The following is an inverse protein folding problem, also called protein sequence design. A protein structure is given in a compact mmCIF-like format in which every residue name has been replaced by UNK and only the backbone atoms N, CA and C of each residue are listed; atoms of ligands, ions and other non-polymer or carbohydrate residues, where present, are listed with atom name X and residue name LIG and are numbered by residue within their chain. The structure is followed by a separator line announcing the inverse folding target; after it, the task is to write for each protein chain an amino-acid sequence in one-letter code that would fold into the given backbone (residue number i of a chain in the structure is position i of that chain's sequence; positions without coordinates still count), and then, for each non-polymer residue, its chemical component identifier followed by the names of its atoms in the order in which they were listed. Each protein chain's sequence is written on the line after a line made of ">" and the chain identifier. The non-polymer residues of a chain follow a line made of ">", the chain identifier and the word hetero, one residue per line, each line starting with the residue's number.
data_IF_705902232556
#
_entry.id   IF_705902232556
#
_cell.length_a   1.000
_cell.length_b   1.000
_cell.length_c   1.000
_cell.angle_alpha   90.00
_cell.angle_beta   90.00
_cell.angle_gamma   90.00
#
_symmetry.space_group_name_H-M   'P 1'
#
loop_
_entity.id
_entity.type
_entity.pdbx_description
1 polymer ?
#
# COMPACT_ATOMS: atom_id res chain seq x y z
N UNK A 1 55.98 -30.17 10.19
CA UNK A 1 55.78 -29.36 10.92
C UNK A 1 55.18 -28.34 11.50
N UNK A 2 54.11 -28.76 12.53
CA UNK A 2 53.11 -27.83 13.32
C UNK A 2 53.75 -26.70 14.14
N UNK A 3 52.39 -26.01 13.57
CA UNK A 3 52.70 -24.36 14.49
C UNK A 3 51.55 -24.30 15.04
N UNK A 4 51.69 -24.35 16.41
CA UNK A 4 50.46 -24.18 17.48
C UNK A 4 49.92 -23.01 17.85
N UNK A 5 48.47 -23.78 18.21
CA UNK A 5 47.63 -22.85 18.27
C UNK A 5 48.01 -21.95 20.02
N UNK A 6 47.44 -20.74 20.07
CA UNK A 6 47.44 -19.64 21.45
C UNK A 6 45.54 -19.32 22.03
N UNK A 7 45.27 -20.12 22.39
CA UNK A 7 43.99 -19.53 22.86
C UNK A 7 43.79 -18.72 24.44
N UNK A 8 43.25 -17.91 23.78
CA UNK A 8 43.72 -16.49 25.39
C UNK A 8 41.88 -16.67 25.23
N UNK A 9 41.56 -16.99 26.98
CA UNK A 9 40.81 -16.90 27.65
C UNK A 9 40.91 -15.30 28.82
N UNK A 10 39.73 -14.99 28.32
CA UNK A 10 39.39 -13.65 29.46
C UNK A 10 37.96 -13.83 30.17
N UNK A 11 37.28 -14.22 30.64
CA UNK A 11 36.41 -14.15 31.62
C UNK A 11 36.19 -12.62 31.85
N UNK A 12 35.03 -12.38 31.95
CA UNK A 12 34.89 -10.84 32.89
C UNK A 12 33.37 -11.39 33.52
N UNK A 13 33.83 -11.21 34.90
CA UNK A 13 32.69 -11.02 35.58
C UNK A 13 31.65 -9.68 35.79
N UNK A 14 30.44 -9.89 35.33
CA UNK A 14 29.32 -8.94 35.63
C UNK A 14 28.25 -9.22 36.45
N UNK A 15 28.70 -8.33 37.50
CA UNK A 15 27.78 -8.19 38.97
C UNK A 15 26.13 -7.87 38.60
N UNK A 16 24.98 -8.69 38.88
CA UNK A 16 23.63 -8.22 39.07
C UNK A 16 23.59 -6.34 39.67
N UNK A 17 23.45 -5.67 38.80
CA UNK A 17 22.27 -4.66 39.26
C UNK A 17 21.21 -4.44 40.00
N UNK A 18 20.59 -4.39 40.42
CA UNK A 18 19.49 -4.48 41.45
C UNK A 18 17.97 -3.56 40.75
N UNK A 19 17.23 -3.94 40.62
CA UNK A 19 15.95 -3.45 40.04
C UNK A 19 15.25 -3.15 41.28
N UNK A 20 14.54 -2.29 40.85
CA UNK A 20 13.82 -1.44 41.61
C UNK A 20 12.23 -1.44 41.05
N UNK A 21 11.50 -2.02 41.71
CA UNK A 21 10.04 -1.79 41.14
C UNK A 21 9.48 -0.37 41.52
N UNK A 22 8.81 -0.11 40.50
CA UNK A 22 7.95 1.12 40.67
C UNK A 22 6.37 0.66 40.50
N UNK A 23 5.92 0.57 41.69
CA UNK A 23 4.39 0.52 41.87
C UNK A 23 3.31 1.66 41.15
N UNK A 24 3.14 0.98 39.83
CA UNK A 24 2.00 2.30 39.81
C UNK A 24 0.60 2.00 40.30
N UNK A 25 -0.23 2.58 40.62
CA UNK A 25 -1.04 2.68 41.53
C UNK A 25 -2.31 2.77 40.37
N UNK A 26 -2.92 2.07 40.62
CA UNK A 26 -4.43 1.36 40.22
C UNK A 26 -5.70 2.56 40.89
N UNK A 27 -5.76 3.34 40.56
CA UNK A 27 -7.27 4.29 40.77
C UNK A 27 -7.22 5.67 40.37
N UNK A 28 -8.17 5.61 39.11
CA UNK A 28 -9.12 6.75 39.06
C UNK A 28 -10.22 6.25 37.87
N UNK A 29 -11.03 5.80 38.37
CA UNK A 29 -12.42 5.57 37.68
C UNK A 29 -13.52 6.15 37.40
N UNK A 30 -14.27 7.20 36.23
CA UNK A 30 -15.84 7.03 37.16
C UNK A 30 -15.75 8.95 37.07
N UNK A 31 -16.41 9.38 36.34
CA UNK A 31 -17.75 10.29 36.52
C UNK A 31 -17.82 11.32 34.78
N UNK A 32 -19.16 11.42 34.12
CA UNK A 32 -19.10 11.77 33.37
C UNK A 32 -20.42 11.81 31.97
N UNK A 33 -21.58 11.54 32.92
CA UNK A 33 -22.65 11.48 32.51
C UNK A 33 -23.20 12.96 32.52
N UNK A 34 -23.91 13.56 31.44
CA UNK A 34 -24.69 14.47 30.90
C UNK A 34 -25.36 14.94 29.67
N UNK A 35 -25.99 14.55 29.11
CA UNK A 35 -27.35 14.89 29.19
C UNK A 35 -27.93 15.13 27.69
N UNK A 36 -28.74 14.62 27.69
CA UNK A 36 -29.49 14.72 26.52
C UNK A 36 -30.94 15.84 26.35
N UNK A 37 -30.69 16.62 25.52
CA UNK A 37 -32.02 17.41 25.19
C UNK A 37 -32.52 16.83 24.14
N UNK A 38 -33.77 16.76 24.15
CA UNK A 38 -34.72 16.10 23.19
C UNK A 38 -35.10 17.33 22.76
N UNK A 39 -35.26 17.99 21.23
CA UNK A 39 -36.30 18.78 20.80
C UNK A 39 -36.55 18.13 19.82
N UNK A 40 -38.55 17.62 20.05
CA UNK A 40 -38.88 17.18 19.17
C UNK A 40 -39.39 18.25 17.91
N UNK A 41 -39.42 17.70 16.79
CA UNK A 41 -39.72 18.13 15.34
C UNK A 41 -40.40 17.13 14.64
N UNK A 42 -42.27 17.44 14.45
CA UNK A 42 -42.69 16.91 13.38
C UNK A 42 -42.66 17.50 12.53
N UNK A 43 -42.27 16.52 11.68
CA UNK A 43 -42.48 16.56 9.81
C UNK A 43 -42.31 15.56 9.06
N UNK A 44 -42.80 14.78 8.76
CA UNK A 44 -43.05 13.67 7.63
C UNK A 44 -42.04 14.10 6.73
N UNK A 45 -41.22 12.69 6.62
CA UNK A 45 -40.33 12.31 5.16
C UNK A 45 -39.30 11.19 5.71
N UNK A 46 -39.58 9.86 5.97
CA UNK A 46 -39.02 8.53 5.92
C UNK A 46 -37.79 8.35 5.28
N UNK A 47 -36.78 9.50 4.96
CA UNK A 47 -35.29 9.25 4.55
C UNK A 47 -35.19 7.51 5.49
N UNK A 48 -34.78 6.56 4.69
CA UNK A 48 -33.76 5.46 5.45
C UNK A 48 -32.64 5.88 4.98
N UNK A 49 -31.96 6.70 5.93
CA UNK A 49 -30.56 6.59 5.48
C UNK A 49 -30.01 5.18 5.46
N UNK A 50 -29.97 4.92 4.91
CA UNK A 50 -28.80 3.54 5.60
C UNK A 50 -27.76 3.27 6.23
N UNK A 51 -27.71 3.22 7.04
CA UNK A 51 -26.30 3.26 8.20
C UNK A 51 -25.60 2.09 7.38
N UNK A 52 -24.02 3.03 6.73
CA UNK A 52 -23.15 2.07 6.10
C UNK A 52 -22.92 1.23 7.34
N UNK A 53 -22.54 0.08 7.36
CA UNK A 53 -22.21 -0.81 7.98
C UNK A 53 -20.96 -0.17 8.98
N UNK A 54 -20.59 0.31 10.16
CA UNK A 54 -19.61 0.94 10.93
C UNK A 54 -18.36 -0.23 10.42
N UNK A 55 -17.15 0.09 10.04
CA UNK A 55 -16.22 -0.29 9.58
C UNK A 55 -15.51 -0.18 10.15
N UNK A 56 -14.96 -1.47 10.99
CA UNK A 56 -14.35 -2.10 12.56
C UNK A 56 -12.89 -0.65 12.11
N UNK A 57 -13.08 0.05 13.03
CA UNK A 57 -11.74 0.97 13.34
C UNK A 57 -10.49 0.65 13.81
N UNK A 58 -9.51 0.68 12.85
CA UNK A 58 -7.65 0.20 12.98
C UNK A 58 -7.49 0.55 14.10
N UNK A 59 -7.24 -0.50 14.60
CA UNK A 59 -6.70 -0.42 16.07
C UNK A 59 -5.15 -0.21 16.06
N UNK A 60 -4.47 0.75 16.73
CA UNK A 60 -2.63 0.58 16.99
C UNK A 60 -2.32 0.02 17.76
N UNK A 61 -1.78 -1.63 17.86
CA UNK A 61 -1.46 -2.37 18.52
C UNK A 61 0.04 -2.26 19.07
N UNK A 62 1.20 -1.31 18.10
CA UNK A 62 2.10 -0.89 18.61
C UNK A 62 2.98 0.11 17.51
N UNK A 63 3.12 1.41 17.82
CA UNK A 63 3.54 2.34 17.82
C UNK A 63 5.29 2.82 17.92
N UNK A 64 6.37 3.13 16.66
CA UNK A 64 7.79 3.54 17.08
C UNK A 64 7.95 4.85 16.01
N UNK A 65 8.01 5.77 16.83
CA UNK A 65 8.51 7.10 16.53
C UNK A 65 10.20 7.04 16.14
N UNK A 66 10.25 7.32 15.01
CA UNK A 66 11.57 7.46 14.82
C UNK A 66 12.03 9.21 14.11
N UNK A 67 11.00 10.29 14.38
CA UNK A 67 11.27 11.45 13.80
C UNK A 67 10.55 11.32 12.93
N UNK A 68 10.84 11.58 10.96
CA UNK A 68 10.37 11.30 10.39
C UNK A 68 9.42 9.87 9.70
N UNK A 69 10.22 8.70 10.38
CA UNK A 69 9.59 7.64 10.13
C UNK A 69 8.67 7.10 11.40
N UNK A 70 7.58 6.94 10.88
CA UNK A 70 6.61 6.13 11.97
C UNK A 70 6.58 4.50 11.36
N UNK A 71 6.70 3.85 12.55
CA UNK A 71 6.13 2.31 12.67
C UNK A 71 5.05 2.29 13.40
N UNK A 72 4.43 1.52 12.41
CA UNK A 72 2.80 1.14 13.16
C UNK A 72 2.52 -0.40 13.19
N UNK A 73 2.34 -1.45 13.71
CA UNK A 73 1.64 -2.32 13.53
C UNK A 73 0.09 -2.57 14.29
N UNK A 74 -0.47 -2.99 13.29
CA UNK A 74 -2.18 -2.16 13.33
C UNK A 74 -3.10 -3.89 13.31
N UNK A 75 -3.77 -3.96 14.24
CA UNK A 75 -4.83 -4.98 14.33
C UNK A 75 -6.31 -4.51 13.64
N UNK A 76 -6.02 -5.40 13.02
CA UNK A 76 -7.50 -5.69 12.09
C UNK A 76 -8.13 -6.73 11.75
N UNK A 77 -9.25 -6.91 11.36
CA UNK A 77 -9.90 -8.29 11.34
C UNK A 77 -9.85 -8.77 9.85
N UNK A 78 -8.91 -8.18 8.70
CA UNK A 78 -8.91 -8.26 7.37
C UNK A 78 -7.61 -9.28 7.34
N UNK A 79 -6.93 -8.85 8.23
CA UNK A 79 -5.47 -9.63 8.27
C UNK A 79 -5.49 -10.28 9.32
N UNK A 80 -4.73 -11.64 8.98
CA UNK A 80 -4.74 -12.97 10.22
C UNK A 80 -3.43 -12.45 11.36
N UNK A 81 -2.39 -11.78 10.95
CA UNK A 81 -2.36 -11.07 11.92
C UNK A 81 -1.85 -9.39 12.46
N UNK A 82 -0.84 -8.96 12.90
CA UNK A 82 -0.74 -7.12 12.93
C UNK A 82 0.05 -7.48 11.42
N UNK A 83 -0.28 -6.73 10.33
CA UNK A 83 0.00 -5.54 9.61
C UNK A 83 1.15 -4.77 9.76
N UNK A 84 2.15 -4.37 9.20
CA UNK A 84 2.69 -3.62 9.47
C UNK A 84 2.95 -2.38 8.63
N UNK A 85 2.90 -1.44 8.53
CA UNK A 85 2.60 0.12 7.80
C UNK A 85 3.92 1.15 8.51
N UNK A 86 4.93 1.46 7.64
CA UNK A 86 6.17 2.78 7.42
C UNK A 86 5.26 3.88 6.97
N UNK A 87 5.10 4.63 7.72
CA UNK A 87 4.82 6.11 7.28
C UNK A 87 6.26 7.17 7.65
N UNK A 88 6.30 7.75 6.30
CA UNK A 88 7.04 8.77 6.06
C UNK A 88 7.13 10.20 5.91
N UNK A 89 6.88 11.05 6.90
CA UNK A 89 6.68 12.62 6.99
C UNK A 89 7.39 13.53 6.22
N UNK A 90 7.32 14.23 6.43
CA UNK A 90 7.84 15.62 5.06
C UNK A 90 8.41 16.06 5.98
N UNK A 91 10.12 16.90 5.92
CA UNK A 91 10.20 17.69 6.67
C UNK A 91 10.05 19.08 7.45
N UNK A 92 9.95 18.57 8.76
CA UNK A 92 9.52 19.74 9.59
C UNK A 92 7.83 19.59 9.41
N UNK A 93 7.35 18.51 9.64
CA UNK A 93 5.75 18.36 9.39
C UNK A 93 5.20 18.91 10.74
N UNK A 94 4.44 19.22 9.99
CA UNK A 94 3.47 20.60 11.27
C UNK A 94 2.15 20.28 11.21
N UNK A 95 1.10 19.33 12.15
CA UNK A 95 -0.25 19.22 12.04
C UNK A 95 -1.29 19.81 11.48
N UNK A 96 -1.12 21.73 11.56
CA UNK A 96 -1.74 22.46 11.04
C UNK A 96 -2.12 22.98 9.37
N UNK A 97 -1.01 22.43 9.02
CA UNK A 97 -0.82 21.75 7.76
C UNK A 97 -1.54 20.80 7.32
N UNK A 98 -1.78 21.11 5.84
CA UNK A 98 -2.25 19.43 4.92
C UNK A 98 -1.17 19.32 3.76
N UNK A 99 -0.80 18.15 3.46
CA UNK A 99 -0.04 17.67 2.83
C UNK A 99 -0.90 16.25 1.69
N UNK A 100 -0.19 15.99 0.78
CA UNK A 100 -0.50 15.17 0.27
C UNK A 100 0.17 13.80 0.21
N UNK A 101 -1.05 12.69 -0.14
CA UNK A 101 0.03 11.25 0.66
C UNK A 101 0.23 10.41 -0.90
N UNK A 102 1.63 9.54 -0.45
CA UNK A 102 1.48 8.87 -1.84
C UNK A 102 1.60 7.59 -0.76
N UNK A 103 0.66 6.44 -1.40
CA UNK A 103 0.46 5.09 -0.78
C UNK A 103 1.78 4.55 -1.86
N UNK A 104 2.85 3.63 -0.93
CA UNK A 104 3.92 3.50 -1.93
C UNK A 104 3.60 1.63 -1.63
N UNK A 105 3.70 0.67 -3.05
CA UNK A 105 3.56 -0.96 -2.60
C UNK A 105 4.56 -1.39 -3.07
N UNK A 106 4.64 -2.21 -2.17
CA UNK A 106 5.94 -2.85 -2.67
C UNK A 106 5.41 -4.00 -4.01
N UNK A 107 6.96 -4.51 -4.45
CA UNK A 107 7.18 -5.87 -4.71
C UNK A 107 6.87 -7.21 -4.43
N UNK A 108 6.71 -8.40 -5.29
CA UNK A 108 6.61 -9.85 -4.47
C UNK A 108 7.98 -10.05 -3.91
N UNK A 109 7.66 -10.87 -2.79
CA UNK A 109 8.64 -11.28 -2.05
C UNK A 109 9.43 -10.09 -1.19
N UNK A 110 8.66 -8.85 -1.20
CA UNK A 110 8.94 -7.39 -0.61
C UNK A 110 8.09 -7.02 0.73
N UNK A 111 8.15 -6.53 1.25
CA UNK A 111 7.63 -5.98 2.88
C UNK A 111 7.80 -4.27 3.07
N UNK A 112 6.64 -4.22 3.75
CA UNK A 112 5.92 -2.79 4.10
C UNK A 112 7.93 -1.52 4.59
N UNK A 113 8.80 -2.47 4.83
CA UNK A 113 9.93 -1.51 5.24
C UNK A 113 11.55 -2.04 3.78
N UNK A 114 10.91 -2.01 2.69
CA UNK A 114 11.46 -2.45 1.46
C UNK A 114 11.88 -1.37 1.00
N UNK A 115 11.35 -0.01 0.72
CA UNK A 115 11.58 1.14 0.47
C UNK A 115 12.37 2.12 1.25
N UNK A 116 12.67 2.13 2.25
CA UNK A 116 13.47 2.41 3.73
C UNK A 116 14.79 1.73 3.38
N UNK A 117 14.69 0.63 3.57
CA UNK A 117 16.23 -0.06 3.89
C UNK A 117 16.99 -0.27 2.59
N UNK A 118 16.19 -0.69 1.57
CA UNK A 118 16.80 -0.71 0.24
C UNK A 118 16.64 -0.04 -0.49
N UNK A 119 15.97 0.88 -0.79
CA UNK A 119 15.27 1.89 -1.62
C UNK A 119 15.21 3.20 -1.62
N UNK A 120 15.91 3.71 -0.12
CA UNK A 120 16.38 5.10 0.46
C UNK A 120 15.31 5.94 0.28
N UNK A 121 13.78 5.39 0.23
CA UNK A 121 12.88 6.69 -0.46
C UNK A 121 12.62 7.97 1.02
N UNK A 122 13.53 7.99 2.19
CA UNK A 122 13.94 9.11 2.87
C UNK A 122 14.48 10.27 2.20
N UNK A 123 15.70 9.68 1.03
CA UNK A 123 16.53 10.96 0.60
C UNK A 123 15.67 11.42 -0.90
N UNK A 124 14.84 10.37 -1.41
CA UNK A 124 14.12 10.54 -2.27
C UNK A 124 13.09 11.69 -1.94
N UNK A 125 12.86 11.66 -0.84
CA UNK A 125 11.65 12.26 -0.55
C UNK A 125 11.82 13.96 0.76
N UNK A 126 13.60 14.41 0.89
CA UNK A 126 13.39 15.27 1.22
C UNK A 126 13.46 16.54 0.45
N UNK A 127 13.19 17.30 1.68
CA UNK A 127 12.39 18.92 1.27
C UNK A 127 11.56 18.54 0.35
N UNK A 128 10.59 17.92 -0.07
CA UNK A 128 8.93 17.79 -0.28
C UNK A 128 8.19 17.85 0.56
N UNK A 129 7.30 18.38 0.58
CA UNK A 129 5.87 18.57 1.40
C UNK A 129 5.32 17.11 0.84
N UNK A 130 5.46 15.86 1.47
CA UNK A 130 4.70 14.65 0.99
C UNK A 130 4.58 13.78 2.00
N UNK A 131 3.37 13.16 2.55
CA UNK A 131 3.45 12.09 3.76
C UNK A 131 3.65 10.77 2.57
N UNK A 132 4.77 9.58 2.52
CA UNK A 132 4.27 8.49 1.78
C UNK A 132 4.19 7.42 3.04
N UNK A 133 3.07 6.35 2.46
CA UNK A 133 2.66 5.82 3.56
C UNK A 133 2.91 4.18 2.90
N UNK A 134 3.87 3.28 3.18
CA UNK A 134 4.22 1.96 2.63
C UNK A 134 3.68 0.96 3.66
N UNK A 135 2.80 0.32 3.01
CA UNK A 135 2.05 -0.56 4.03
C UNK A 135 2.26 -1.99 3.81
N UNK A 136 1.85 -3.16 4.25
CA UNK A 136 2.29 -4.78 4.31
C UNK A 136 1.63 -4.98 3.38
N UNK A 137 1.41 -6.14 2.43
CA UNK A 137 1.08 -6.34 1.51
C UNK A 137 0.79 -7.90 1.07
N UNK A 138 1.81 -8.54 2.17
CA UNK A 138 2.03 -10.05 1.79
C UNK A 138 2.87 -10.20 1.01
N UNK A 139 3.73 -11.30 0.71
CA UNK A 139 4.88 -11.56 0.09
C UNK A 139 4.42 -11.85 -1.02
N UNK A 140 3.20 -12.46 -1.39
CA UNK A 140 2.49 -12.69 -2.97
C UNK A 140 0.65 -12.35 -2.66
N UNK A 141 0.70 -11.02 -1.78
CA UNK A 141 -0.80 -10.96 -1.66
C UNK A 141 -1.36 -10.26 -3.23
N UNK A 142 -0.64 -9.94 -3.18
CA UNK A 142 -1.26 -9.64 -5.04
C UNK A 142 -2.47 -8.21 -4.80
N UNK A 143 -2.38 -7.44 -3.65
CA UNK A 143 -3.09 -6.28 -3.04
C UNK A 143 -5.01 -6.86 -3.33
N UNK A 144 -4.98 -8.03 -2.85
CA UNK A 144 -6.22 -8.56 -3.45
C UNK A 144 -7.06 -9.25 -2.30
N UNK A 145 -8.10 -9.11 -2.19
CA UNK A 145 -8.84 -10.06 -1.11
C UNK A 145 -8.74 -11.44 -1.85
N UNK A 146 -8.64 -12.49 -1.52
CA UNK A 146 -7.89 -13.58 -1.72
C UNK A 146 -9.69 -14.58 -1.94
N UNK A 147 -9.62 -15.26 -2.85
CA UNK A 147 -10.65 -16.40 -3.70
C UNK A 147 -10.79 -17.54 -2.25
N UNK A 148 -9.85 -17.68 -2.04
CA UNK A 148 -9.53 -18.77 -0.98
C UNK A 148 -8.11 -18.49 -0.22
N UNK A 149 -8.31 -18.53 1.04
CA UNK A 149 -6.87 -19.14 2.11
C UNK A 149 -7.27 -20.44 3.17
N UNK A 150 -6.30 -20.81 3.59
CA UNK A 150 -6.04 -21.98 4.13
C UNK A 150 -5.63 -21.26 5.29
N UNK A 151 -5.21 -19.70 5.66
CA UNK A 151 -4.20 -19.57 7.23
C UNK A 151 -5.18 -18.34 7.14
N UNK A 152 -6.51 -18.65 7.35
CA UNK A 152 -7.13 -17.39 7.42
C UNK A 152 -7.20 -16.21 6.83
N UNK A 153 -7.89 -14.80 7.74
CA UNK A 153 -8.00 -13.66 6.60
C UNK A 153 -6.66 -13.18 5.85
N UNK A 154 -7.00 -12.97 4.60
CA UNK A 154 -5.50 -12.10 3.96
C UNK A 154 -6.09 -10.99 2.94
N UNK A 155 -7.06 -10.31 3.85
CA UNK A 155 -8.11 -9.22 2.54
C UNK A 155 -7.22 -8.01 2.65
N UNK A 156 -6.44 -7.78 1.51
CA UNK A 156 -5.26 -6.83 1.18
C UNK A 156 -6.20 -6.00 0.66
N UNK A 157 -7.09 -5.98 -0.38
CA UNK A 157 -7.53 -5.06 -0.93
C UNK A 157 -8.44 -3.96 0.61
N UNK A 158 -9.37 -4.94 0.98
CA UNK A 158 -10.17 -4.20 2.15
C UNK A 158 -9.50 -3.79 3.01
N UNK A 159 -7.91 -4.18 3.84
CA UNK A 159 -7.76 -3.63 4.40
C UNK A 159 -6.80 -2.06 4.03
N UNK A 160 -6.58 -2.35 2.96
CA UNK A 160 -5.71 -0.89 2.30
C UNK A 160 -6.85 0.23 2.50
N UNK A 161 -7.88 0.21 1.19
CA UNK A 161 -8.86 0.93 1.12
C UNK A 161 -9.93 1.05 2.18
N UNK A 162 -10.38 0.00 2.49
CA UNK A 162 -11.47 0.28 3.44
C UNK A 162 -11.10 0.61 4.83
N UNK A 163 -10.02 0.18 5.38
CA UNK A 163 -9.30 0.66 6.46
C UNK A 163 -8.27 1.40 6.93
N UNK A 164 -7.39 1.05 5.98
CA UNK A 164 -5.97 2.12 6.18
C UNK A 164 -5.96 3.75 5.64
N UNK A 165 -6.86 3.55 4.55
CA UNK A 165 -6.87 4.84 3.78
C UNK A 165 -7.51 5.88 4.83
N UNK A 166 -8.40 5.49 5.39
CA UNK A 166 -9.30 6.62 6.64
C UNK A 166 -8.42 6.33 7.48
N UNK A 167 -7.84 5.65 8.27
CA UNK A 167 -7.30 5.55 9.56
C UNK A 167 -6.18 6.48 9.31
N UNK A 168 -5.30 6.57 8.09
CA UNK A 168 -4.23 7.68 7.45
C UNK A 168 -5.14 8.78 7.63
N UNK A 169 -5.97 9.31 7.22
CA UNK A 169 -6.67 10.50 6.86
C UNK A 169 -7.07 11.40 8.60
N UNK A 170 -7.50 10.10 9.15
CA UNK A 170 -7.49 10.52 10.92
C UNK A 170 -6.45 10.96 11.68
N UNK A 171 -4.84 10.02 11.27
CA UNK A 171 -4.30 10.47 12.37
C UNK A 171 -3.07 11.28 11.62
N UNK A 172 -3.08 11.57 10.08
CA UNK A 172 -2.61 12.57 9.70
C UNK A 172 -2.77 14.13 9.02
N UNK A 173 -2.14 14.92 9.28
CA UNK A 173 -2.84 16.54 8.26
C UNK A 173 -2.72 15.73 6.98
N UNK A 174 -3.44 15.19 6.25
CA UNK A 174 -3.40 15.17 4.81
C UNK A 174 -4.94 15.47 4.07
N UNK A 175 -4.16 15.93 2.92
CA UNK A 175 -5.55 16.62 1.75
C UNK A 175 -6.50 15.04 1.35
N UNK A 176 -7.74 14.75 2.09
CA UNK A 176 -8.08 13.60 2.11
C UNK A 176 -9.18 13.80 0.86
N UNK A 177 -8.47 14.12 -0.19
CA UNK A 177 -9.65 13.87 -1.14
C UNK A 177 -8.58 13.44 -2.52
N UNK A 178 -9.01 13.04 -3.73
CA UNK A 178 -8.33 12.27 -4.81
C UNK A 178 -7.25 13.78 -5.52
N UNK A 179 -7.95 14.88 -5.21
CA UNK A 179 -6.62 15.45 -5.71
C UNK A 179 -5.36 15.80 -4.58
N UNK A 180 -5.52 15.08 -3.53
CA UNK A 180 -4.53 15.37 -2.45
C UNK A 180 -3.97 13.72 -2.19
N UNK A 181 -4.22 12.96 -2.80
CA UNK A 181 -4.28 11.11 -2.90
C UNK A 181 -3.61 10.31 -4.36
N UNK A 182 -2.11 10.12 -4.43
CA UNK A 182 -1.53 9.21 -5.34
C UNK A 182 -1.28 7.72 -4.48
N UNK A 183 -1.18 6.67 -5.35
CA UNK A 183 -0.86 5.40 -5.30
C UNK A 183 0.14 4.71 -6.30
N UNK A 184 0.89 4.49 -5.68
CA UNK A 184 2.55 3.91 -6.72
C UNK A 184 3.19 2.70 -6.62
N UNK A 185 3.58 2.03 -7.34
CA UNK A 185 4.29 0.74 -6.99
C UNK A 185 4.98 -0.29 -7.53
N UNK A 186 5.91 -0.81 -7.45
CA UNK A 186 6.80 -1.75 -8.27
C UNK A 186 6.02 -3.17 -7.93
N UNK A 187 6.68 -3.78 -9.69
CA UNK A 187 6.10 -5.32 -9.50
C UNK A 187 4.83 -5.65 -9.50
N UNK A 188 4.36 -6.36 -8.60
CA UNK A 188 2.70 -6.46 -7.47
C UNK A 188 2.74 -5.44 -7.07
N UNK A 189 3.02 -4.37 -6.47
CA UNK A 189 2.85 -3.17 -6.43
C UNK A 189 2.24 -2.42 -7.59
N UNK A 190 3.24 -2.04 -8.43
CA UNK A 190 2.50 -1.56 -9.53
C UNK A 190 1.15 -2.28 -10.06
N UNK A 191 1.12 -3.22 -9.85
CA UNK A 191 -0.24 -3.81 -10.28
C UNK A 191 -1.45 -3.93 -9.39
N UNK A 192 -0.92 -3.67 -8.08
CA UNK A 192 -1.90 -3.32 -7.10
C UNK A 192 -2.57 -1.48 -7.03
N UNK A 193 -1.49 -0.80 -7.88
CA UNK A 193 -2.06 0.87 -8.09
C UNK A 193 -2.78 0.83 -8.83
N UNK A 194 -2.32 0.61 -10.12
CA UNK A 194 -3.19 0.15 -11.27
C UNK A 194 -4.82 -0.30 -11.02
N UNK A 195 -4.68 -1.14 -10.29
CA UNK A 195 -5.95 -2.09 -9.97
C UNK A 195 -6.65 -1.20 -8.69
N UNK A 196 -5.69 -0.38 -7.93
CA UNK A 196 -7.15 -0.02 -6.16
C UNK A 196 -7.66 1.29 -7.64
N UNK A 197 -6.68 2.50 -8.15
CA UNK A 197 -7.09 3.22 -8.85
C UNK A 197 -8.48 3.05 -9.92
N UNK A 198 -8.49 1.92 -10.30
CA UNK A 198 -9.45 1.51 -11.31
C UNK A 198 -10.53 0.84 -10.54
N UNK A 199 -10.99 0.18 -9.65
CA UNK A 199 -11.70 -0.36 -8.91
C UNK A 199 -12.51 1.10 -7.71
N UNK A 200 -11.27 1.95 -7.37
CA UNK A 200 -11.36 3.22 -6.34
C UNK A 200 -11.50 4.67 -6.99
N UNK A 201 -12.43 4.26 -7.80
CA UNK A 201 -11.55 6.47 -8.53
C UNK A 201 -11.66 6.92 -8.01
N UNK A 202 -12.83 7.02 -7.00
CA UNK A 202 -12.54 7.93 -6.19
C UNK A 202 -11.98 8.56 -5.31
N UNK A 203 -10.94 7.59 -5.01
CA UNK A 203 -10.06 7.87 -3.65
C UNK A 203 -8.52 8.14 -4.36
N UNK A 204 -8.58 8.27 -5.59
CA UNK A 204 -7.05 8.49 -5.95
C UNK A 204 -7.03 9.47 -7.04
N UNK A 205 -6.43 10.56 -7.47
CA UNK A 205 -5.92 11.57 -8.48
C UNK A 205 -4.92 11.20 -9.55
N UNK A 206 -3.87 10.57 -9.03
CA UNK A 206 -2.75 10.25 -9.50
C UNK A 206 -2.12 8.89 -9.24
N UNK A 207 -1.85 7.85 -10.03
CA UNK A 207 -1.67 6.36 -10.78
C UNK A 207 -0.16 6.52 -10.98
N UNK A 208 0.87 5.75 -10.51
CA UNK A 208 1.56 5.30 -11.17
C UNK A 208 2.06 3.64 -11.27
N UNK A 209 2.82 3.20 -12.76
CA UNK A 209 2.70 1.78 -12.13
C UNK A 209 4.42 1.48 -12.52
N UNK A 210 5.74 1.19 -11.96
CA UNK A 210 7.00 0.90 -11.82
C UNK A 210 6.93 -0.46 -11.98
N UNK A 211 6.89 -1.12 -13.35
CA UNK A 211 7.23 -2.39 -13.94
C UNK A 211 5.94 -3.66 -13.26
N UNK A 212 4.54 -2.97 -13.43
CA UNK A 212 3.67 -3.71 -12.92
C UNK A 212 2.71 -4.26 -13.89
N UNK A 213 2.25 -5.23 -13.94
CA UNK A 213 1.10 -5.68 -14.89
C UNK A 213 -0.04 -5.14 -15.02
N UNK A 214 -0.62 -5.09 -16.18
CA UNK A 214 -1.92 -4.16 -16.15
C UNK A 214 -2.83 -4.84 -17.24
N UNK A 215 -2.41 -5.76 -17.52
CA UNK A 215 -3.54 -6.87 -18.65
C UNK A 215 -3.12 -8.36 -18.09
N UNK A 216 -4.30 -8.82 -17.65
CA UNK A 216 -4.25 -10.36 -16.42
C UNK A 216 -4.52 -10.98 -17.73
N UNK A 217 -5.42 -10.93 -18.55
CA UNK A 217 -5.04 -12.17 -19.86
C UNK A 217 -4.36 -12.10 -20.76
N UNK A 218 -3.00 -11.39 -20.71
CA UNK A 218 -2.39 -11.47 -21.74
C UNK A 218 -1.48 -12.93 -21.79
N UNK A 219 -1.26 -13.42 -23.07
CA UNK A 219 0.04 -15.15 -22.90
C UNK A 219 -1.15 -15.81 -22.08
N UNK A 220 -2.10 -16.17 -22.32
CA UNK A 220 -3.56 -16.64 -21.68
C UNK A 220 -3.15 -16.82 -20.45
N UNK A 221 -3.32 -15.72 -19.30
CA UNK A 221 -3.46 -15.07 -18.61
C UNK A 221 -2.18 -15.66 -17.65
N UNK A 222 -1.21 -15.24 -17.78
CA UNK A 222 0.07 -15.80 -17.28
C UNK A 222 0.09 -15.13 -15.73
N UNK A 223 -0.43 -13.76 -15.70
CA UNK A 223 0.02 -12.63 -14.92
C UNK A 223 -1.43 -14.17 -13.40
N UNK A 224 -2.56 -14.34 -14.35
CA UNK A 224 -3.19 -14.50 -13.12
C UNK A 224 -2.33 -16.21 -12.54
N UNK A 225 -2.05 -17.04 -13.75
CA UNK A 225 -1.42 -17.97 -13.41
C UNK A 225 -0.36 -17.91 -12.27
N UNK A 226 0.35 -17.00 -12.15
CA UNK A 226 1.46 -15.85 -11.87
C UNK A 226 0.72 -15.82 -9.99
N UNK A 227 -0.03 -15.14 -10.23
CA UNK A 227 -0.69 -14.60 -8.54
C UNK A 227 -0.88 -15.73 -7.74
N UNK A 228 -2.25 -16.89 -8.60
CA UNK A 228 -2.26 -17.68 -8.21
C UNK A 228 -1.49 -19.02 -7.34
N UNK A 229 -0.12 -18.97 -8.50
CA UNK A 229 0.97 -20.25 -7.88
C UNK A 229 1.83 -19.43 -6.69
N UNK A 230 2.21 -18.23 -6.54
CA UNK A 230 2.85 -17.11 -5.57
C UNK A 230 2.01 -17.33 -4.37
N UNK A 231 0.86 -16.98 -4.58
CA UNK A 231 -0.13 -16.50 -3.51
C UNK A 231 -0.22 -18.08 -2.98
N UNK A 232 -0.35 -18.90 -3.15
CA UNK A 232 -0.83 -20.38 -2.94
C UNK A 232 0.49 -20.91 -2.55
N UNK A 233 2.08 -20.72 -2.72
CA UNK A 233 2.89 -21.08 -2.51
C UNK A 233 3.24 -20.42 -0.57
N UNK A 234 3.46 -19.29 -0.76
CA UNK A 234 3.76 -18.32 0.92
C UNK A 234 2.44 -18.16 1.57
N UNK A 235 1.89 -17.07 0.88
CA UNK A 235 0.76 -16.83 1.48
C UNK A 235 -0.93 -17.38 2.23
N UNK A 236 -0.92 -17.76 0.90
CA UNK A 236 -2.69 -18.72 1.27
C UNK A 236 -2.40 -20.15 1.76
N UNK A 237 -1.58 -20.60 1.87
CA UNK A 237 -0.95 -22.29 2.02
C UNK A 237 -1.94 -23.17 1.02
N UNK A 238 -1.74 -22.71 -0.08
CA UNK A 238 -2.50 -23.68 -1.06
C UNK A 238 -3.98 -22.77 -1.67
N UNK A 239 -4.48 -21.74 -0.44
CA UNK A 239 -5.65 -21.04 -1.33
C UNK A 239 -4.90 -20.51 -2.66
N UNK A 240 -5.59 -19.35 -3.36
CA UNK A 240 -5.65 -19.16 -4.19
C UNK A 240 -6.50 -17.27 -4.46
N UNK A 241 -5.88 -16.22 -5.15
CA UNK A 241 -6.27 -15.03 -5.93
C UNK A 241 -7.48 -15.28 -6.55
N UNK A 242 -7.40 -16.03 -7.83
CA UNK A 242 -8.64 -16.20 -8.55
C UNK A 242 -9.40 -17.18 -8.64
N UNK A 243 -8.78 -18.18 -7.74
CA UNK A 243 -9.97 -19.63 -7.82
C UNK A 243 -9.25 -20.37 -9.07
N UNK A 244 -9.29 -22.45 -9.07
CA UNK A 244 -9.01 -22.58 -9.74
C UNK A 244 -10.38 -23.59 -10.01
N UNK A 245 -11.33 -23.92 -11.56
CA UNK A 245 -10.73 -22.84 -12.31
C UNK A 245 -11.00 -21.51 -11.83
N UNK A 246 -10.42 -20.53 -12.77
CA UNK A 246 -10.38 -19.20 -12.38
C UNK A 246 -11.72 -18.25 -12.86
N UNK A 247 -11.96 -17.57 -11.66
CA UNK A 247 -13.24 -17.22 -11.72
C UNK A 247 -13.15 -15.28 -12.44
N UNK A 248 -14.06 -15.71 -13.38
CA UNK A 248 -13.75 -14.78 -14.46
C UNK A 248 -14.33 -13.35 -14.17
N UNK A 249 -15.01 -13.36 -13.16
CA UNK A 249 -15.48 -11.88 -13.07
C UNK A 249 -15.13 -11.27 -11.84
N UNK A 250 -13.99 -12.11 -11.25
CA UNK A 250 -12.96 -11.51 -9.81
C UNK A 250 -11.79 -11.01 -10.93
N UNK A 251 -11.42 -11.98 -12.12
CA UNK A 251 -10.30 -11.61 -12.70
C UNK A 251 -10.48 -10.16 -13.73
N UNK A 252 -11.87 -9.95 -14.30
CA UNK A 252 -12.06 -9.10 -15.08
C UNK A 252 -12.52 -7.41 -13.88
N UNK A 253 -12.72 -8.10 -12.89
CA UNK A 253 -13.11 -6.82 -11.43
C UNK A 253 -11.40 -6.25 -11.19
N UNK A 254 -10.34 -7.34 -11.39
CA UNK A 254 -8.98 -6.57 -10.87
C UNK A 254 -8.19 -6.75 -12.13
N UNK A 255 -8.94 -6.32 -13.37
CA UNK A 255 -8.16 -6.22 -14.69
C UNK A 255 -8.08 -4.95 -15.06
N UNK A 256 -6.56 -4.04 -14.46
CA UNK A 256 -6.62 -2.28 -14.91
C UNK A 256 -7.42 -2.24 -16.33
N UNK A 257 -7.09 -2.99 -17.51
CA UNK A 257 -7.31 -2.74 -19.18
C UNK A 257 -8.52 -2.64 -19.44
N UNK A 258 -9.00 -3.47 -18.51
CA UNK A 258 -11.15 -3.80 -18.86
C UNK A 258 -11.52 -2.46 -18.06
N UNK A 259 -11.01 -1.99 -17.37
CA UNK A 259 -11.52 -0.45 -16.80
C UNK A 259 -10.60 0.59 -16.86
N UNK A 260 -10.38 0.86 -18.21
CA UNK A 260 -9.44 1.89 -18.51
C UNK A 260 -10.24 3.71 -18.50
N UNK A 261 -11.88 3.84 -18.10
CA UNK A 261 -12.61 5.23 -18.03
C UNK A 261 -12.45 5.14 -16.56
N UNK A 262 -12.01 4.42 -15.88
CA UNK A 262 -11.79 5.12 -14.31
C UNK A 262 -10.44 5.68 -14.07
N UNK A 263 -9.40 5.78 -15.24
CA UNK A 263 -8.53 6.43 -15.22
C UNK A 263 -8.46 8.03 -15.89
N UNK A 264 -9.64 8.22 -16.05
CA UNK A 264 -10.21 9.50 -16.93
C UNK A 264 -9.82 10.29 -15.72
N UNK A 265 -9.31 11.91 -16.19
CA UNK A 265 -9.36 12.64 -15.27
C UNK A 265 -7.74 12.38 -14.19
N UNK A 266 -7.43 11.28 -14.17
CA UNK A 266 -5.92 11.32 -13.47
C UNK A 266 -4.89 11.05 -14.07
N UNK A 267 -3.92 11.83 -13.66
CA UNK A 267 -2.43 11.44 -13.87
C UNK A 267 -2.06 9.79 -13.90
N UNK A 268 -1.72 9.38 -14.95
CA UNK A 268 -1.27 7.96 -14.85
C UNK A 268 0.34 7.92 -15.61
N UNK A 269 1.13 7.13 -14.50
CA UNK A 269 2.65 7.41 -15.19
C UNK A 269 3.17 5.76 -15.10
N UNK A 270 3.53 5.10 -16.41
CA UNK A 270 4.00 3.80 -16.30
C UNK A 270 5.34 3.79 -16.77
N UNK A 271 6.37 3.15 -16.20
CA UNK A 271 7.63 2.59 -16.31
C UNK A 271 7.74 1.10 -16.28
N UNK A 272 8.35 0.81 -17.41
CA UNK A 272 8.65 -0.79 -17.80
C UNK A 272 10.41 -0.89 -18.41
N UNK A 273 10.82 -2.13 -17.87
CA UNK A 273 12.19 -2.46 -18.42
C UNK A 273 11.99 -3.12 -19.77
N UNK A 274 12.62 -2.92 -20.50
CA UNK A 274 12.69 -3.61 -22.07
C UNK A 274 13.56 -4.74 -22.32
N UNK A 275 14.32 -5.28 -21.29
CA UNK A 275 15.47 -6.60 -21.45
C UNK A 275 14.06 -7.78 -21.40
N UNK A 276 14.13 -8.49 -22.03
CA UNK A 276 12.92 -9.88 -21.92
C UNK A 276 13.37 -10.87 -20.32
N UNK A 277 13.35 -10.47 -19.72
CA UNK A 277 13.85 -11.81 -18.16
C UNK A 277 12.37 -12.22 -17.97
N UNK A 278 12.20 -13.54 -17.06
CA UNK A 278 11.30 -13.39 -17.09
C UNK A 278 10.22 -13.18 -16.29
N UNK A 279 10.29 -12.19 -15.92
CA UNK A 279 9.20 -11.05 -15.16
C UNK A 279 8.47 -9.58 -16.83
N UNK A 280 9.65 -8.97 -17.16
CA UNK A 280 9.77 -7.71 -18.34
C UNK A 280 8.89 -8.67 -19.06
N UNK A 281 9.14 -10.16 -19.88
CA UNK A 281 8.60 -10.80 -20.78
C UNK A 281 6.84 -11.10 -20.87
N UNK A 282 6.61 -11.01 -19.46
CA UNK A 282 5.01 -10.52 -19.02
C UNK A 282 4.82 -9.48 -18.79
N UNK A 283 5.37 -8.48 -18.29
CA UNK A 283 5.10 -7.13 -17.43
C UNK A 283 4.79 -6.49 -18.81
N UNK A 284 5.92 -5.61 -19.97
CA UNK A 284 6.02 -4.96 -20.89
C UNK A 284 5.18 -5.35 -21.85
N UNK A 285 4.64 -6.34 -22.43
CA UNK A 285 3.58 -6.28 -23.54
C UNK A 285 2.19 -6.59 -22.50
N UNK A 286 2.18 -6.62 -21.45
CA UNK A 286 1.12 -7.03 -20.68
C UNK A 286 0.52 -5.03 -20.48
N UNK A 287 1.90 -3.80 -19.91
CA UNK A 287 1.48 -2.91 -19.96
C UNK A 287 1.31 -2.00 -21.55
N UNK A 288 2.00 -2.61 -22.02
CA UNK A 288 1.59 -1.91 -23.69
C UNK A 288 0.29 -1.95 -24.24
N UNK A 289 -0.28 -3.69 -23.54
CA UNK A 289 -1.67 -3.53 -23.90
C UNK A 289 -2.63 -2.13 -22.97
N UNK A 290 -2.44 -2.01 -22.33
CA UNK A 290 -2.90 -0.77 -21.07
C UNK A 290 -2.91 0.44 -22.08
N UNK A 291 -1.63 0.77 -22.18
CA UNK A 291 -1.21 1.95 -23.44
C UNK A 291 -2.37 1.77 -24.13
N UNK A 292 -2.45 0.80 -25.18
CA UNK A 292 -3.44 0.87 -26.63
C UNK A 292 -4.78 1.20 -25.76
N UNK A 293 -5.26 0.60 -24.71
CA UNK A 293 -6.69 0.89 -24.29
C UNK A 293 -7.07 2.60 -23.64
N UNK A 294 -5.73 3.01 -23.02
CA UNK A 294 -5.76 4.27 -22.23
C UNK A 294 -5.93 5.25 -23.83
N UNK A 295 -4.55 4.77 -24.75
CA UNK A 295 -4.67 5.68 -25.95
C UNK A 295 -6.00 5.42 -26.81
N UNK A 296 -6.70 4.53 -27.20
CA UNK A 296 -7.96 4.06 -27.58
C UNK A 296 -9.03 4.50 -27.27
N UNK A 297 -8.96 5.14 -25.81
CA UNK A 297 -10.10 5.66 -25.05
C UNK A 297 -9.70 7.82 -25.06
N UNK A 298 -8.36 7.73 -25.34
CA UNK A 298 -8.15 9.12 -25.24
C UNK A 298 -7.72 10.09 -24.29
N UNK A 299 -7.22 8.63 -22.84
CA UNK A 299 -6.69 9.14 -21.69
C UNK A 299 -5.43 9.37 -21.60
N UNK A 300 -4.80 10.89 -21.28
CA UNK A 300 -3.49 10.89 -21.19
C UNK A 300 -2.66 10.23 -20.52
N UNK A 301 -1.44 9.96 -20.94
CA UNK A 301 -0.23 8.73 -19.59
C UNK A 301 0.95 9.63 -19.96
N UNK A 302 1.68 9.09 -19.19
CA UNK A 302 3.17 9.16 -19.12
C UNK A 302 3.38 8.17 -19.11
N UNK A 303 4.61 7.51 -20.24
CA UNK A 303 4.61 6.39 -20.05
C UNK A 303 6.84 6.13 -20.55
N UNK A 304 7.14 5.26 -20.31
CA UNK A 304 8.94 5.15 -19.81
C UNK A 304 9.10 3.96 -19.88
N UNK A 305 9.93 3.18 -21.53
CA UNK A 305 10.59 1.80 -21.50
C UNK A 305 12.01 2.58 -21.30
N UNK A 306 12.14 1.59 -20.45
CA UNK A 306 14.19 1.84 -20.23
C UNK A 306 14.60 0.68 -20.19
N UNK A 307 16.13 0.76 -20.86
CA UNK A 307 17.05 -0.46 -21.08
C UNK A 307 17.03 -1.17 -19.67
N UNK A 308 16.90 -2.12 -19.74
CA UNK A 308 17.07 -3.26 -18.53
C UNK A 308 16.04 -3.90 -18.04
N UNK A 309 16.24 -4.98 -17.10
CA UNK A 309 15.44 -5.79 -16.77
C UNK A 309 14.43 -5.14 -15.48
N UNK A 310 13.83 -6.29 -14.92
CA UNK A 310 12.81 -5.53 -13.77
C UNK A 310 13.55 -5.67 -12.98
N UNK A 311 13.66 -4.05 -12.77
CA UNK A 311 14.16 -3.25 -11.49
C UNK A 311 13.28 -2.22 -10.95
N UNK A 312 13.71 -1.42 -9.85
CA UNK A 312 13.36 -0.60 -9.56
C UNK A 312 14.53 0.76 -10.09
N UNK A 313 13.92 1.53 -11.32
CA UNK A 313 14.43 2.98 -11.58
C UNK A 313 14.16 3.96 -10.48
N UNK A 314 15.51 4.38 -9.82
CA UNK A 314 15.38 5.59 -8.96
C UNK A 314 15.01 6.95 -9.97
N UNK A 315 16.03 6.72 -10.96
CA UNK A 315 15.55 8.16 -11.11
C UNK A 315 14.20 9.10 -11.63
N UNK A 316 13.59 7.08 -12.06
CA UNK A 316 12.40 7.23 -12.77
C UNK A 316 11.03 7.74 -11.34
N UNK A 317 11.77 7.04 -10.10
CA UNK A 317 10.62 7.20 -8.98
C UNK A 317 10.54 8.40 -8.54
N UNK A 318 11.85 9.55 -8.88
CA UNK A 318 11.79 10.69 -8.52
C UNK A 318 11.48 11.34 -9.22
N UNK A 319 11.26 11.27 -11.20
CA UNK A 319 10.29 11.78 -11.43
C UNK A 319 8.92 11.88 -11.56
N UNK A 320 8.52 10.57 -11.33
CA UNK A 320 7.27 10.37 -10.88
C UNK A 320 6.33 10.90 -9.62
N UNK A 321 7.53 11.17 -8.47
CA UNK A 321 6.73 11.78 -7.35
C UNK A 321 6.87 13.49 -7.34
N UNK A 322 8.01 13.99 -8.87
CA UNK A 322 7.70 15.75 -8.75
C UNK A 322 6.68 15.64 -9.89
N UNK A 323 6.73 15.15 -10.69
CA UNK A 323 5.39 15.17 -11.36
C UNK A 323 3.83 14.64 -10.86
N UNK A 324 3.39 13.79 -9.96
CA UNK A 324 2.58 13.36 -9.17
C UNK A 324 2.23 15.03 -8.30
N UNK A 325 3.20 15.40 -7.79
CA UNK A 325 2.93 16.60 -6.65
C UNK A 325 2.69 17.46 -7.67
N UNK A 326 3.81 17.97 -8.87
CA UNK A 326 2.93 19.15 -9.81
C UNK A 326 1.45 19.02 -9.80
N UNK A 327 0.83 17.92 -10.71
CA UNK A 327 -0.38 17.79 -10.59
C UNK A 327 -1.11 18.00 -10.00
N UNK A 328 -0.96 17.31 -8.49
CA UNK A 328 -1.66 17.00 -7.38
C UNK A 328 -1.37 19.07 -6.90
N UNK A 329 -0.74 19.57 -6.92
CA UNK A 329 -1.06 20.78 -6.18
C UNK A 329 -1.99 22.03 -7.24
N UNK A 330 -1.47 21.60 -8.45
CA UNK A 330 -2.41 22.62 -9.81
C UNK A 330 -4.25 21.90 -9.74
N UNK A 331 -4.20 20.71 -9.01
CA UNK A 331 -5.45 20.18 -8.78
C UNK A 331 -6.37 20.68 -8.04
N UNK A 332 -5.76 21.30 -6.46
CA UNK A 332 -6.35 22.43 -5.29
C UNK A 332 -6.34 23.48 -5.72
#
# INVERSE_FOLDING_TARGET
>A
MPLSSKTISSQTHLQPGRQTAHRINRRTLLKGVGGIAAASFVGGGTVIAGSAPAQAALNVAQHEDQGRMQYYKLATPSIGWLPRVNVLLPDGYDATRRYPVLYLLHGGGEDYSTFDTKYDIRNHTAGRDLIVVMPDGGAAGWYSDPESSNVGPRNWETFHVGELIPWVDATFSTIAQPSGRAVSGFSMGGFGALKYAAKHPELFGSVSSHSGPADLRIQDGAVVHWANFTAGATDLKGGTIYGIPWDQARVSADNPVEHVESYRGKRVFLVCGTESDRYESVVLPSQQSFEKALAGAGIDYERYEDTGAHIVRWGRIQQDIDSMLNFLTKAG
#
